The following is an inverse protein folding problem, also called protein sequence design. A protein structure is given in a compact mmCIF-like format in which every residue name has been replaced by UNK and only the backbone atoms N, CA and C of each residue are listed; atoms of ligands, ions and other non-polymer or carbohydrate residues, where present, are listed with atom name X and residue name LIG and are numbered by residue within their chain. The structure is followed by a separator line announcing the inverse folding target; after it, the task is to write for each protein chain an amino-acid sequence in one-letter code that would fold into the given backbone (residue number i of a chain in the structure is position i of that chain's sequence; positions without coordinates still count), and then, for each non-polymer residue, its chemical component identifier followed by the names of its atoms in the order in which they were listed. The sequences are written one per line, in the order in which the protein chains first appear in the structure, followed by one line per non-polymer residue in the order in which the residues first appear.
data_IF_688836656269
#
_entry.id   IF_688836656269
#
_cell.length_a   1.000
_cell.length_b   1.000
_cell.length_c   1.000
_cell.angle_alpha   90.00
_cell.angle_beta   90.00
_cell.angle_gamma   90.00
#
_symmetry.space_group_name_H-M   'P 1'
#
loop_
_entity.id
_entity.type
_entity.pdbx_description
1 polymer ?
#
# COMPACT_ATOMS: atom_id res chain seq x y z
N UNK A 1 -37.51 -4.59 -46.67
CA UNK A 1 -36.63 -5.22 -48.42
C UNK A 1 -35.52 -4.47 -48.52
N UNK A 2 -34.58 -5.77 -48.36
CA UNK A 2 -33.19 -5.72 -48.89
C UNK A 2 -32.15 -5.78 -47.24
N UNK A 3 -31.51 -6.98 -47.30
CA UNK A 3 -30.68 -7.95 -47.20
C UNK A 3 -29.47 -7.67 -47.71
N UNK A 4 -28.15 -8.58 -46.53
CA UNK A 4 -27.17 -7.97 -46.65
C UNK A 4 -26.18 -8.36 -47.74
N UNK A 5 -24.60 -7.96 -47.19
CA UNK A 5 -23.24 -8.31 -48.64
C UNK A 5 -22.32 -9.03 -47.51
N UNK A 6 -22.37 -10.14 -47.83
CA UNK A 6 -21.75 -11.13 -47.14
C UNK A 6 -19.99 -10.61 -48.37
N UNK A 7 -18.48 -10.47 -47.43
CA UNK A 7 -17.44 -10.55 -48.13
C UNK A 7 -16.36 -11.60 -47.56
N UNK A 8 -16.55 -12.66 -48.11
CA UNK A 8 -15.63 -13.86 -48.21
C UNK A 8 -14.60 -13.18 -48.76
N UNK A 9 -13.28 -13.59 -48.40
CA UNK A 9 -12.19 -13.76 -49.47
C UNK A 9 -11.09 -14.78 -48.69
N UNK A 10 -11.45 -16.06 -50.07
CA UNK A 10 -10.39 -17.06 -49.57
C UNK A 10 -9.32 -16.86 -50.38
N UNK A 11 -8.01 -17.58 -50.29
CA UNK A 11 -6.53 -17.13 -50.83
C UNK A 11 -5.57 -17.77 -49.96
N UNK A 12 -5.46 -19.13 -50.08
CA UNK A 12 -3.92 -19.89 -50.01
C UNK A 12 -3.43 -20.26 -51.99
N UNK A 13 -2.15 -20.70 -51.63
CA UNK A 13 -1.46 -20.85 -51.25
C UNK A 13 0.11 -20.72 -52.33
N UNK A 14 1.09 -21.12 -51.58
CA UNK A 14 2.69 -21.79 -53.22
C UNK A 14 3.57 -21.18 -51.95
N UNK A 15 4.73 -21.71 -51.81
CA UNK A 15 5.16 -22.83 -52.21
C UNK A 15 6.60 -22.06 -52.89
N UNK A 16 8.16 -22.60 -51.73
CA UNK A 16 9.43 -22.58 -52.43
C UNK A 16 10.58 -23.30 -51.18
N UNK A 17 10.64 -24.27 -51.50
CA UNK A 17 11.68 -24.94 -50.89
C UNK A 17 13.05 -24.37 -51.35
N UNK A 18 14.09 -23.95 -51.12
CA UNK A 18 15.55 -24.18 -51.74
C UNK A 18 16.90 -24.35 -50.00
N UNK A 19 16.83 -25.53 -50.03
CA UNK A 19 18.28 -25.99 -49.71
C UNK A 19 19.49 -25.80 -49.32
N UNK A 20 20.12 -26.04 -48.67
CA UNK A 20 21.14 -25.98 -47.94
C UNK A 20 22.59 -26.23 -48.94
N UNK A 21 23.54 -25.64 -48.71
CA UNK A 21 24.74 -26.62 -48.91
C UNK A 21 25.78 -26.93 -47.47
N UNK A 22 25.83 -27.68 -46.80
CA UNK A 22 27.06 -27.84 -46.24
C UNK A 22 28.44 -27.62 -46.53
N UNK A 23 29.29 -27.44 -45.88
CA UNK A 23 30.71 -27.38 -46.12
C UNK A 23 31.42 -27.12 -44.95
N UNK A 24 32.19 -28.47 -44.37
CA UNK A 24 33.29 -28.46 -43.30
C UNK A 24 34.60 -28.33 -44.39
N UNK A 25 35.68 -28.05 -43.72
CA UNK A 25 36.55 -28.69 -42.94
C UNK A 25 37.81 -28.00 -41.80
N UNK A 26 37.80 -28.71 -40.89
CA UNK A 26 38.88 -29.14 -40.48
C UNK A 26 39.91 -27.97 -40.48
N UNK A 27 40.24 -27.56 -39.12
CA UNK A 27 41.34 -26.59 -38.32
C UNK A 27 41.63 -27.63 -36.58
N UNK A 28 41.76 -28.51 -36.80
CA UNK A 28 42.11 -29.49 -35.71
C UNK A 28 43.89 -29.14 -35.96
N UNK A 29 44.10 -28.84 -34.81
CA UNK A 29 46.10 -28.76 -34.47
C UNK A 29 46.44 -27.15 -34.16
N UNK A 30 46.39 -26.78 -32.94
CA UNK A 30 46.98 -25.66 -32.42
C UNK A 30 47.05 -25.10 -30.86
N UNK A 31 46.10 -26.31 -30.19
CA UNK A 31 45.83 -25.61 -28.44
C UNK A 31 46.07 -26.45 -27.73
N UNK A 32 46.78 -27.55 -28.11
CA UNK A 32 47.26 -28.30 -26.49
C UNK A 32 48.65 -28.44 -26.64
N UNK A 33 49.55 -27.14 -26.74
CA UNK A 33 50.83 -26.74 -25.91
C UNK A 33 50.81 -25.12 -24.98
N UNK A 34 49.73 -24.87 -25.19
CA UNK A 34 49.62 -23.14 -24.38
C UNK A 34 49.04 -24.00 -22.94
N UNK A 35 48.11 -25.16 -23.02
CA UNK A 35 47.22 -25.67 -21.78
C UNK A 35 48.38 -26.20 -20.60
N UNK A 36 49.54 -26.93 -21.11
CA UNK A 36 50.42 -26.98 -20.24
C UNK A 36 51.41 -26.76 -19.74
N UNK A 37 51.59 -25.06 -19.80
CA UNK A 37 52.32 -24.67 -19.73
C UNK A 37 51.83 -23.97 -18.68
N UNK A 38 50.40 -23.40 -19.17
CA UNK A 38 49.49 -22.76 -17.62
C UNK A 38 49.30 -23.73 -16.53
N UNK A 39 49.25 -25.22 -16.93
CA UNK A 39 48.66 -26.35 -15.88
C UNK A 39 50.33 -26.20 -14.93
N UNK A 40 51.37 -26.01 -15.45
CA UNK A 40 52.74 -26.08 -14.67
C UNK A 40 53.25 -25.07 -13.80
N UNK A 41 52.80 -23.98 -14.45
CA UNK A 41 53.16 -22.36 -13.58
C UNK A 41 52.40 -22.55 -12.23
N UNK A 42 51.36 -22.31 -12.65
CA UNK A 42 50.00 -22.87 -11.56
C UNK A 42 50.31 -23.53 -10.79
N UNK A 43 50.70 -24.74 -10.82
CA UNK A 43 51.01 -26.18 -9.95
C UNK A 43 52.18 -25.08 -9.28
N UNK A 44 53.17 -25.05 -9.91
CA UNK A 44 54.37 -24.15 -9.02
C UNK A 44 54.23 -23.27 -8.02
N UNK A 45 53.57 -22.57 -8.60
CA UNK A 45 52.84 -21.07 -7.82
C UNK A 45 52.31 -21.60 -6.67
N UNK A 46 51.18 -22.40 -6.41
CA UNK A 46 50.70 -22.81 -5.63
C UNK A 46 51.47 -23.61 -4.75
N UNK A 47 52.23 -24.64 -5.18
CA UNK A 47 53.26 -25.33 -4.21
C UNK A 47 53.70 -24.36 -2.96
N UNK A 48 54.14 -23.00 -3.85
CA UNK A 48 55.20 -22.00 -3.08
C UNK A 48 54.20 -21.20 -1.90
N UNK A 49 52.75 -21.11 -2.47
CA UNK A 49 52.06 -20.37 -1.59
C UNK A 49 51.38 -21.11 -0.29
N UNK A 50 51.52 -22.39 -0.55
CA UNK A 50 51.11 -24.14 0.33
C UNK A 50 52.69 -24.13 1.29
N UNK A 51 53.34 -23.64 1.32
CA UNK A 51 54.68 -23.98 2.06
C UNK A 51 54.93 -22.87 3.10
N UNK A 52 54.29 -21.07 2.43
CA UNK A 52 54.16 -19.99 3.28
C UNK A 52 53.01 -20.31 3.75
N UNK A 53 52.21 -20.72 3.80
CA UNK A 53 50.70 -20.80 4.64
C UNK A 53 50.89 -22.08 5.65
N UNK A 54 51.87 -23.00 5.72
CA UNK A 54 52.15 -24.09 6.63
C UNK A 54 53.38 -23.16 7.61
N UNK A 55 53.73 -22.52 6.81
CA UNK A 55 54.81 -22.29 8.04
C UNK A 55 54.47 -21.15 8.73
N UNK A 56 53.39 -20.07 8.96
CA UNK A 56 52.52 -19.26 9.70
C UNK A 56 51.64 -19.74 10.08
N UNK A 57 50.91 -21.56 9.94
CA UNK A 57 50.33 -21.41 11.10
C UNK A 57 50.93 -22.24 11.86
N UNK A 58 52.27 -22.42 12.45
CA UNK A 58 52.78 -22.96 13.76
C UNK A 58 53.25 -22.13 14.84
N UNK A 59 52.85 -20.57 14.61
CA UNK A 59 53.46 -19.57 16.06
C UNK A 59 52.33 -19.17 16.65
N UNK A 60 50.87 -19.90 16.09
CA UNK A 60 49.56 -18.89 16.51
C UNK A 60 48.97 -19.53 17.74
N UNK A 61 49.23 -21.63 18.24
CA UNK A 61 49.00 -21.76 19.18
C UNK A 61 49.54 -21.62 20.78
N UNK A 62 49.81 -20.64 20.45
CA UNK A 62 50.45 -20.68 22.54
C UNK A 62 49.51 -18.99 22.64
N UNK A 63 48.31 -18.72 22.08
CA UNK A 63 47.54 -18.18 22.56
C UNK A 63 46.21 -18.42 23.72
N UNK A 64 46.31 -17.91 24.76
CA UNK A 64 45.36 -18.31 25.80
C UNK A 64 44.14 -18.93 25.50
N UNK A 65 42.92 -19.38 25.75
CA UNK A 65 42.19 -19.94 26.01
C UNK A 65 41.43 -18.94 27.06
N UNK A 66 41.33 -17.57 27.30
CA UNK A 66 40.24 -16.86 27.75
C UNK A 66 39.17 -17.35 27.08
N UNK A 67 38.55 -18.30 27.96
CA UNK A 67 36.94 -18.07 28.46
C UNK A 67 36.39 -16.70 27.31
N UNK A 68 35.58 -16.87 26.60
CA UNK A 68 35.20 -15.44 25.95
C UNK A 68 33.91 -15.58 27.23
N UNK A 69 33.95 -14.53 28.43
CA UNK A 69 32.96 -14.07 29.20
C UNK A 69 32.46 -13.15 27.69
N UNK A 70 31.23 -13.71 28.21
CA UNK A 70 29.86 -12.46 27.36
C UNK A 70 30.94 -11.07 26.99
N UNK A 71 30.81 -10.71 26.03
CA UNK A 71 30.89 -9.59 25.88
C UNK A 71 29.82 -7.94 26.06
N UNK A 72 29.79 -8.13 27.73
CA UNK A 72 29.07 -7.01 27.67
C UNK A 72 28.55 -6.01 27.67
N UNK A 73 29.77 -5.75 26.60
CA UNK A 73 29.79 -3.91 26.11
C UNK A 73 30.14 -4.31 24.59
N UNK A 74 29.56 -3.59 23.47
CA UNK A 74 30.20 -3.65 22.18
C UNK A 74 29.38 -2.67 21.19
N UNK A 75 29.74 -2.81 20.18
CA UNK A 75 28.65 -1.85 19.40
C UNK A 75 28.77 -2.80 18.05
N UNK A 76 27.65 -2.58 17.22
CA UNK A 76 27.81 -3.42 15.95
C UNK A 76 26.89 -2.14 14.86
N UNK A 77 26.61 -2.59 13.62
CA UNK A 77 25.54 -1.57 12.93
C UNK A 77 24.37 -2.14 12.18
N UNK A 78 23.82 -1.47 11.91
CA UNK A 78 21.97 -1.49 11.37
C UNK A 78 22.38 -1.57 9.96
N UNK A 79 21.44 -2.25 9.43
CA UNK A 79 21.58 -2.29 7.94
C UNK A 79 19.83 -1.88 7.87
N UNK A 80 19.11 -1.13 7.26
CA UNK A 80 17.42 -0.93 6.98
C UNK A 80 17.65 -0.77 5.81
N UNK A 81 16.77 -2.21 5.18
CA UNK A 81 15.46 -1.92 3.81
C UNK A 81 14.31 -2.17 4.46
N UNK A 82 13.66 -1.48 3.09
CA UNK A 82 11.95 -0.50 3.46
C UNK A 82 11.30 -1.49 1.63
N UNK A 83 10.22 -1.47 1.71
CA UNK A 83 9.49 -1.99 0.82
C UNK A 83 8.14 -1.42 1.36
N UNK A 84 7.30 -0.52 0.70
CA UNK A 84 5.91 -0.33 0.80
C UNK A 84 5.08 -0.84 -0.08
N UNK A 85 3.85 -1.49 1.13
CA UNK A 85 2.66 -1.78 0.55
C UNK A 85 1.43 -1.40 0.52
N UNK A 86 1.23 -0.51 -0.85
CA UNK A 86 0.23 0.14 -0.92
C UNK A 86 -1.45 -0.17 -0.89
N UNK A 87 -1.22 -1.89 -0.94
CA UNK A 87 -3.02 -2.11 -0.79
C UNK A 87 -3.62 -1.74 0.38
N UNK A 88 -4.84 -1.65 -0.07
CA UNK A 88 -6.40 -1.26 0.67
C UNK A 88 -7.12 -2.10 0.42
N UNK A 89 -7.70 -2.86 1.97
CA UNK A 89 -8.83 -3.78 2.12
C UNK A 89 -10.10 -3.02 1.65
N UNK A 90 -10.34 -3.54 0.96
CA UNK A 90 -12.04 -2.54 0.10
C UNK A 90 -12.59 -4.04 -0.57
N UNK A 91 -13.65 -3.31 -0.26
CA UNK A 91 -15.02 -4.23 -0.91
C UNK A 91 -15.55 -4.42 -2.31
N UNK A 92 -14.94 -3.05 -2.58
CA UNK A 92 -15.30 -3.25 -3.98
C UNK A 92 -13.47 -2.19 -4.59
N UNK A 93 -12.86 -2.58 -5.75
CA UNK A 93 -11.77 -2.03 -6.08
C UNK A 93 -12.19 -0.76 -6.62
N UNK A 94 -13.03 -0.29 -7.37
CA UNK A 94 -13.58 0.80 -8.08
C UNK A 94 -13.67 1.86 -6.77
N UNK A 95 -14.33 1.51 -5.80
CA UNK A 95 -14.14 2.45 -4.48
C UNK A 95 -12.61 2.73 -3.59
N UNK A 96 -11.54 2.15 -3.54
CA UNK A 96 -10.50 2.27 -3.56
C UNK A 96 -9.96 2.92 -4.21
N UNK A 97 -9.09 4.73 -4.08
CA UNK A 97 -8.03 5.33 -4.47
C UNK A 97 -6.43 4.49 -3.86
N UNK A 98 -5.78 3.61 -5.19
CA UNK A 98 -4.38 2.85 -3.95
C UNK A 98 -3.51 3.79 -4.41
N UNK A 99 -2.82 4.47 -3.48
CA UNK A 99 -2.08 5.24 -3.09
C UNK A 99 -0.94 5.41 -3.89
N UNK A 100 0.44 6.42 -4.22
CA UNK A 100 1.46 6.08 -4.80
C UNK A 100 2.02 5.38 -3.81
N UNK A 101 3.21 4.51 -4.30
CA UNK A 101 4.22 3.74 -3.31
C UNK A 101 5.60 5.12 -3.15
N UNK A 102 5.61 5.45 -2.09
CA UNK A 102 6.89 5.86 -1.38
C UNK A 102 8.43 5.34 -2.04
N UNK A 103 9.05 6.36 -2.30
CA UNK A 103 10.75 5.99 -2.45
C UNK A 103 11.27 5.30 -1.33
N UNK A 104 11.78 4.12 -1.40
CA UNK A 104 12.42 3.73 -0.38
C UNK A 104 13.16 4.46 0.68
N UNK A 105 13.79 5.68 0.44
CA UNK A 105 15.15 6.27 0.85
C UNK A 105 14.17 7.77 1.49
N UNK A 106 12.94 7.89 1.44
CA UNK A 106 12.56 9.08 1.79
C UNK A 106 11.11 8.66 2.78
N UNK A 107 11.48 7.11 3.09
CA UNK A 107 10.97 6.76 4.68
C UNK A 107 11.76 7.58 5.83
N UNK A 108 11.21 8.02 7.17
CA UNK A 108 11.88 8.16 8.15
C UNK A 108 12.19 7.20 8.83
N UNK A 109 13.35 7.29 9.85
CA UNK A 109 13.74 6.49 10.61
C UNK A 109 13.59 6.26 12.11
N UNK A 110 12.88 5.36 12.77
CA UNK A 110 13.47 6.19 14.60
C UNK A 110 14.03 4.46 15.21
N UNK A 111 15.07 4.82 15.11
CA UNK A 111 15.31 3.65 16.43
C UNK A 111 15.31 3.44 17.66
N UNK A 112 14.61 3.14 18.55
CA UNK A 112 14.76 2.96 20.03
C UNK A 112 15.57 2.18 20.68
N UNK A 113 16.46 2.11 21.67
CA UNK A 113 16.84 1.36 22.51
C UNK A 113 16.54 1.52 24.29
N UNK A 114 17.26 0.89 24.86
CA UNK A 114 17.48 1.29 26.57
C UNK A 114 17.84 2.34 26.32
N UNK A 115 19.06 2.97 25.74
CA UNK A 115 19.42 4.06 26.04
C UNK A 115 18.95 5.53 25.80
N UNK A 116 17.98 5.51 24.68
CA UNK A 116 16.88 6.66 24.33
C UNK A 116 16.66 6.22 22.83
N UNK A 117 16.33 7.21 22.03
CA UNK A 117 15.64 7.65 20.74
C UNK A 117 16.28 8.15 19.92
N UNK A 118 16.94 7.95 18.99
CA UNK A 118 17.55 8.32 17.42
C UNK A 118 16.54 8.76 16.62
N UNK A 119 16.40 9.44 15.78
CA UNK A 119 15.56 9.62 14.72
C UNK A 119 16.79 10.41 13.22
N UNK A 120 16.22 9.75 11.60
CA UNK A 120 16.61 10.51 11.23
C UNK A 120 15.61 10.89 10.00
N UNK A 121 15.37 11.91 9.15
CA UNK A 121 14.12 12.54 8.27
C UNK A 121 13.91 11.32 7.41
N UNK A 122 15.28 10.91 6.65
CA UNK A 122 15.05 9.74 5.97
C UNK A 122 16.30 8.41 6.50
N UNK A 123 15.58 7.25 5.10
CA UNK A 123 16.66 6.10 5.38
C UNK A 123 17.75 6.74 4.78
N UNK A 124 17.58 7.71 3.49
CA UNK A 124 18.67 7.91 2.87
C UNK A 124 20.26 8.96 3.72
N UNK A 125 19.41 9.89 4.67
CA UNK A 125 20.30 10.30 5.58
C UNK A 125 20.91 9.26 6.52
N UNK A 126 19.90 8.64 6.93
CA UNK A 126 20.76 7.46 8.18
C UNK A 126 21.78 6.18 7.29
N UNK A 127 21.85 6.42 6.39
CA UNK A 127 22.73 5.52 5.70
C UNK A 127 24.00 6.35 5.12
N UNK A 128 23.69 7.36 5.31
CA UNK A 128 24.74 8.04 4.94
C UNK A 128 25.42 8.36 6.67
N UNK A 129 24.64 8.80 7.34
CA UNK A 129 25.27 8.67 8.50
C UNK A 129 26.54 7.76 9.34
N UNK A 130 26.19 6.69 8.74
CA UNK A 130 27.51 5.61 8.98
C UNK A 130 27.53 5.11 10.75
N UNK A 131 25.83 5.51 11.54
CA UNK A 131 25.96 4.93 13.01
C UNK A 131 25.95 3.78 13.53
N UNK A 132 26.56 4.10 14.78
CA UNK A 132 26.77 2.71 15.24
C UNK A 132 25.86 2.49 16.77
N UNK A 133 25.70 1.90 17.28
CA UNK A 133 24.38 1.08 17.90
C UNK A 133 25.37 0.32 18.95
N UNK A 134 25.29 0.81 20.28
CA UNK A 134 25.52 0.05 21.63
C UNK A 134 24.94 -1.47 21.32
N UNK A 135 25.41 -2.55 21.23
CA UNK A 135 24.83 -3.95 21.44
C UNK A 135 23.37 -4.20 22.48
N UNK A 136 22.27 -4.58 21.93
CA UNK A 136 21.05 -4.58 23.10
C UNK A 136 20.14 -5.07 22.01
N UNK A 137 19.16 -4.93 22.64
CA UNK A 137 17.58 -4.52 22.03
C UNK A 137 17.39 -3.49 21.43
N UNK A 138 16.54 -3.48 20.36
CA UNK A 138 15.89 -2.11 19.68
C UNK A 138 14.92 -2.32 19.00
N UNK A 139 13.81 -1.24 19.03
CA UNK A 139 12.50 -1.34 17.83
C UNK A 139 12.78 -0.09 16.91
N UNK A 140 13.21 -0.70 15.52
CA UNK A 140 13.18 0.11 14.70
C UNK A 140 11.97 0.45 14.05
N UNK A 141 11.60 1.68 13.51
CA UNK A 141 10.37 1.78 13.28
C UNK A 141 10.74 3.18 11.92
N UNK A 142 10.14 2.64 10.35
CA UNK A 142 10.05 3.18 9.69
C UNK A 142 8.81 4.03 9.09
N UNK A 143 8.59 5.43 8.93
CA UNK A 143 7.48 6.07 8.55
C UNK A 143 7.31 7.02 7.11
N UNK A 144 6.27 7.25 6.20
CA UNK A 144 5.84 8.21 5.43
C UNK A 144 4.77 8.69 5.75
N UNK A 145 4.47 9.95 5.28
CA UNK A 145 3.22 10.68 5.63
C UNK A 145 3.56 11.75 7.03
N UNK A 146 2.32 12.03 7.45
CA UNK A 146 1.80 12.10 8.55
C UNK A 146 0.73 11.78 9.02
N UNK A 147 1.07 10.79 10.28
CA UNK A 147 -0.41 10.33 11.42
C UNK A 147 -1.56 11.46 11.36
N UNK A 148 -1.25 12.23 11.55
CA UNK A 148 -2.54 13.60 11.66
C UNK A 148 -3.29 14.30 10.43
N UNK A 149 -3.07 13.99 9.35
CA UNK A 149 -3.45 14.33 8.09
C UNK A 149 -4.30 13.52 7.81
N UNK A 150 -5.19 14.52 7.30
CA UNK A 150 -6.52 13.62 6.78
C UNK A 150 -6.92 14.43 5.47
N UNK A 151 -6.98 13.46 4.30
CA UNK A 151 -7.94 14.15 3.17
C UNK A 151 -7.53 13.52 2.22
N UNK A 152 -7.51 13.60 0.99
CA UNK A 152 -7.25 13.54 -0.53
C UNK A 152 -5.88 13.46 -0.58
N UNK A 153 -5.46 12.20 -0.76
CA UNK A 153 -3.79 11.78 -1.13
C UNK A 153 -2.91 12.13 -0.04
N UNK A 154 -3.64 11.65 1.11
CA UNK A 154 -2.62 11.66 2.17
C UNK A 154 -2.63 10.26 3.13
N UNK A 155 -1.95 9.32 2.20
CA UNK A 155 -1.37 8.20 2.62
C UNK A 155 -0.55 8.06 4.01
N UNK A 156 -0.64 7.69 5.11
CA UNK A 156 0.37 7.16 6.23
C UNK A 156 1.09 6.11 6.32
N UNK A 157 2.14 5.65 5.99
CA UNK A 157 2.52 4.42 5.71
C UNK A 157 3.55 3.92 7.25
N UNK A 158 3.50 2.62 7.66
CA UNK A 158 3.76 2.72 9.01
C UNK A 158 4.78 1.22 8.74
N UNK A 159 5.99 0.75 9.72
CA UNK A 159 5.96 -0.56 10.09
C UNK A 159 7.45 -0.30 11.20
N UNK A 160 7.21 -1.71 12.20
CA UNK A 160 8.06 -1.94 13.19
C UNK A 160 9.01 -3.26 12.95
N UNK A 161 10.11 -3.23 13.70
CA UNK A 161 10.74 -4.52 14.07
C UNK A 161 11.29 -4.40 15.08
N UNK A 162 11.32 -5.39 15.84
CA UNK A 162 12.46 -5.38 17.03
C UNK A 162 13.76 -6.56 16.38
N UNK A 163 14.87 -5.68 17.13
CA UNK A 163 16.34 -6.49 16.62
C UNK A 163 16.83 -6.65 17.84
N UNK A 164 18.00 -7.44 17.72
CA UNK A 164 18.91 -7.23 18.61
C UNK A 164 20.66 -7.03 17.97
N UNK A 165 20.97 -5.77 17.98
CA UNK A 165 22.47 -5.57 17.96
C UNK A 165 23.04 -6.41 18.60
N UNK A 166 24.22 -6.55 17.70
CA UNK A 166 25.29 -7.73 18.69
C UNK A 166 26.74 -7.12 18.02
N UNK A 167 27.73 -6.96 19.04
CA UNK A 167 29.08 -6.52 19.04
C UNK A 167 29.89 -7.00 17.11
N UNK A 168 30.24 -6.34 16.59
CA UNK A 168 30.69 -6.02 15.23
C UNK A 168 30.54 -7.17 14.22
N UNK A 169 29.13 -6.72 14.23
CA UNK A 169 28.24 -7.43 13.22
C UNK A 169 27.41 -6.15 12.80
N UNK A 170 26.93 -6.65 11.63
CA UNK A 170 25.90 -5.97 11.10
C UNK A 170 24.45 -6.61 11.41
N UNK A 171 23.50 -5.99 11.63
CA UNK A 171 22.07 -6.32 11.80
C UNK A 171 21.19 -5.70 10.82
N UNK A 172 20.67 -6.76 10.25
CA UNK A 172 19.65 -6.33 9.40
C UNK A 172 18.13 -6.49 9.92
N UNK A 173 17.10 -4.97 8.76
CA UNK A 173 15.87 -4.85 9.73
C UNK A 173 15.49 -4.62 7.87
N UNK A 174 14.73 -5.75 7.85
CA UNK A 174 13.92 -5.82 6.63
C UNK A 174 12.13 -5.29 6.76
N UNK A 175 11.68 -4.13 6.33
CA UNK A 175 10.41 -3.87 6.71
C UNK A 175 9.79 -3.72 5.80
N UNK A 176 8.56 -3.85 5.55
CA UNK A 176 7.58 -3.68 4.78
C UNK A 176 6.61 -2.73 5.16
N UNK A 177 6.67 -1.36 4.89
CA UNK A 177 5.65 -0.71 5.35
C UNK A 177 4.03 -0.80 4.50
N UNK A 178 3.07 -1.01 5.55
CA UNK A 178 1.59 -0.87 5.37
C UNK A 178 1.46 0.86 5.20
N UNK A 179 -0.26 0.98 4.64
CA UNK A 179 -1.09 2.04 5.07
C UNK A 179 -1.33 2.04 6.81
N UNK A 180 -0.97 2.82 7.14
CA UNK A 180 -1.43 2.49 8.51
C UNK A 180 -3.00 3.77 8.83
N UNK A 181 -3.48 4.26 8.35
CA UNK A 181 -4.61 5.27 8.17
C UNK A 181 -5.27 4.04 7.38
N UNK A 182 -6.66 4.94 7.70
CA UNK A 182 -8.31 4.05 6.70
C UNK A 182 -8.58 5.06 5.73
N UNK A 183 -9.42 4.94 4.24
CA UNK A 183 -10.08 5.72 3.79
C UNK A 183 -11.37 5.34 3.98
N UNK A 184 -12.45 6.61 3.43
CA UNK A 184 -13.50 6.50 3.47
C UNK A 184 -14.30 6.82 2.32
N UNK A 185 -15.39 6.87 2.39
CA UNK A 185 -15.86 7.72 0.94
C UNK A 185 -17.24 6.83 1.07
N UNK A 186 -18.53 7.61 0.69
CA UNK A 186 -19.89 7.40 0.30
C UNK A 186 -20.52 7.63 -1.02
N UNK A 187 -20.93 6.43 -1.24
CA UNK A 187 -21.82 6.18 -2.27
C UNK A 187 -23.26 6.07 -2.24
N UNK A 188 -23.67 6.05 -3.48
CA UNK A 188 -25.55 5.56 -3.50
C UNK A 188 -25.60 4.92 -4.86
N UNK A 189 -27.15 4.05 -4.75
CA UNK A 189 -26.87 3.63 -5.31
C UNK A 189 -28.09 4.42 -6.56
N UNK A 190 -28.15 3.09 -7.98
CA UNK A 190 -28.91 4.28 -8.71
C UNK A 190 -30.83 4.14 -7.82
N UNK A 191 -31.08 3.29 -7.20
CA UNK A 191 -32.30 3.40 -6.76
C UNK A 191 -32.28 4.90 -5.94
N UNK A 192 -31.33 4.57 -5.17
CA UNK A 192 -31.35 6.14 -4.37
C UNK A 192 -31.17 7.06 -5.00
N UNK A 193 -30.42 7.39 -6.12
CA UNK A 193 -30.21 8.25 -7.03
C UNK A 193 -31.77 8.64 -7.95
N UNK A 194 -32.75 7.64 -8.08
CA UNK A 194 -33.70 7.44 -8.75
C UNK A 194 -34.65 8.46 -7.80
N UNK A 195 -34.86 8.40 -6.40
CA UNK A 195 -35.84 8.71 -5.72
C UNK A 195 -35.05 10.41 -5.02
N UNK A 196 -33.93 10.22 -4.97
CA UNK A 196 -33.43 11.58 -4.28
C UNK A 196 -32.41 12.05 -5.33
N UNK A 197 -32.45 13.65 -5.56
CA UNK A 197 -31.14 14.11 -6.25
C UNK A 197 -30.70 15.31 -5.19
N UNK A 198 -29.72 15.92 -5.91
CA UNK A 198 -28.84 17.13 -5.12
C UNK A 198 -28.43 16.54 -3.69
N UNK A 199 -28.24 15.51 -3.55
CA UNK A 199 -27.82 14.48 -2.34
C UNK A 199 -25.78 15.02 -1.90
N UNK A 200 -26.17 15.55 -0.70
CA UNK A 200 -24.79 16.31 -0.37
C UNK A 200 -24.50 15.66 1.07
N UNK A 201 -23.04 15.06 1.55
CA UNK A 201 -23.20 14.37 2.16
C UNK A 201 -22.24 14.79 3.58
N UNK A 202 -21.78 14.33 4.41
CA UNK A 202 -20.53 15.43 5.08
C UNK A 202 -20.07 14.22 6.24
N UNK A 203 -18.89 13.97 6.08
CA UNK A 203 -18.26 12.94 7.11
C UNK A 203 -17.32 14.09 7.94
N UNK A 204 -17.57 13.59 9.44
CA UNK A 204 -16.61 14.79 10.26
C UNK A 204 -16.19 13.56 10.89
N UNK A 205 -14.50 13.45 11.44
CA UNK A 205 -13.88 12.24 11.89
C UNK A 205 -13.85 13.30 13.52
N UNK A 206 -13.32 11.79 14.41
CA UNK A 206 -13.22 12.88 15.71
C UNK A 206 -12.06 13.87 16.25
N UNK A 207 -11.29 13.88 14.81
CA UNK A 207 -10.47 15.39 14.99
C UNK A 207 -11.47 16.71 14.62
N UNK A 208 -12.11 16.39 13.93
CA UNK A 208 -13.11 17.69 13.97
C UNK A 208 -13.15 18.04 12.18
N UNK A 209 -12.05 17.30 11.62
CA UNK A 209 -12.28 17.47 9.92
C UNK A 209 -13.45 16.91 9.07
N UNK A 210 -13.71 17.99 8.35
CA UNK A 210 -15.00 17.72 7.70
C UNK A 210 -14.45 17.46 6.01
N UNK A 211 -15.40 16.14 5.24
CA UNK A 211 -15.20 16.27 4.14
C UNK A 211 -16.64 15.70 3.14
N UNK A 212 -16.87 16.32 2.50
CA UNK A 212 -17.97 16.59 1.65
C UNK A 212 -17.65 15.68 0.61
N UNK A 213 -18.90 15.07 0.09
CA UNK A 213 -19.30 14.12 -0.64
C UNK A 213 -20.98 14.04 -1.64
N UNK A 214 -20.59 14.47 -2.63
CA UNK A 214 -21.72 14.24 -3.60
C UNK A 214 -22.42 13.07 -4.43
N UNK A 215 -22.86 11.94 -3.87
CA UNK A 215 -22.98 10.83 -4.76
C UNK A 215 -23.65 11.21 -5.72
N UNK A 216 -22.96 10.63 -6.95
CA UNK A 216 -23.88 10.49 -7.93
C UNK A 216 -23.24 11.43 -9.42
N UNK A 217 -22.22 12.31 -8.70
CA UNK A 217 -21.58 13.07 -9.35
C UNK A 217 -20.78 12.45 -10.77
N UNK A 218 -20.02 13.50 -11.31
CA UNK A 218 -19.37 13.32 -12.30
C UNK A 218 -18.14 14.23 -12.31
N UNK A 219 -16.88 13.97 -12.22
CA UNK A 219 -16.27 12.79 -11.70
C UNK A 219 -16.71 12.34 -10.36
N UNK A 220 -17.12 11.25 -10.31
CA UNK A 220 -17.46 10.13 -8.58
C UNK A 220 -16.34 10.96 -8.01
N UNK A 221 -17.21 10.98 -6.80
CA UNK A 221 -15.74 11.67 -5.23
C UNK A 221 -14.97 10.51 -5.31
N UNK A 222 -13.56 10.97 -4.73
CA UNK A 222 -12.55 9.97 -4.48
C UNK A 222 -12.69 9.93 -3.01
N UNK A 223 -12.09 8.78 -2.47
CA UNK A 223 -11.87 8.47 -1.25
C UNK A 223 -10.97 9.47 -0.32
N UNK A 224 -11.64 9.85 0.91
CA UNK A 224 -10.37 10.49 1.43
C UNK A 224 -9.65 9.54 2.80
N UNK A 225 -8.49 9.95 3.25
CA UNK A 225 -7.97 9.28 4.26
C UNK A 225 -8.04 9.78 5.22
N UNK A 226 -8.35 9.04 6.52
CA UNK A 226 -8.65 9.87 7.48
C UNK A 226 -7.59 8.19 8.91
N UNK A 227 -7.43 9.25 9.97
CA UNK A 227 -6.85 8.48 11.31
C UNK A 227 -7.50 6.96 11.07
N UNK A 228 -6.26 5.59 11.08
CA UNK A 228 -6.55 4.70 11.71
C UNK A 228 -7.42 5.04 13.18
N UNK A 229 -8.76 4.08 13.26
CA UNK A 229 -8.93 3.63 14.56
C UNK A 229 -10.10 4.53 14.77
N UNK A 230 -10.08 6.13 14.28
CA UNK A 230 -10.89 7.31 14.30
C UNK A 230 -12.32 6.95 14.57
N UNK A 231 -13.49 7.41 15.17
CA UNK A 231 -14.50 8.01 14.64
C UNK A 231 -15.03 8.17 13.73
N UNK A 232 -16.51 8.29 12.93
CA UNK A 232 -16.86 9.23 12.01
C UNK A 232 -18.32 9.52 12.21
N UNK A 233 -18.30 10.49 12.15
CA UNK A 233 -20.25 10.95 11.75
C UNK A 233 -20.75 11.56 10.59
N UNK A 234 -21.52 10.83 10.30
CA UNK A 234 -21.87 11.10 8.28
C UNK A 234 -23.42 11.70 9.01
N UNK A 235 -23.28 12.94 8.40
CA UNK A 235 -24.59 13.71 8.22
C UNK A 235 -24.93 13.72 6.58
N UNK A 236 -26.24 14.07 6.07
CA UNK A 236 -26.40 14.39 4.88
C UNK A 236 -27.78 15.07 4.22
N UNK A 237 -27.77 15.39 3.69
CA UNK A 237 -29.08 16.31 3.21
C UNK A 237 -29.46 16.15 1.42
N UNK A 238 -30.55 15.58 0.87
CA UNK A 238 -30.96 15.33 -0.39
C UNK A 238 -32.53 16.21 -0.49
N UNK A 239 -32.87 16.28 -1.89
CA UNK A 239 -33.96 16.36 -2.44
C UNK A 239 -34.84 15.25 -3.56
N UNK A 240 -35.80 14.87 -2.44
CA UNK A 240 -36.82 13.86 -2.95
C UNK A 240 -37.20 14.55 -4.62
N UNK A 241 -37.06 13.04 -5.45
CA UNK A 241 -37.76 13.69 -6.81
C UNK A 241 -39.29 13.97 -6.83
N UNK A 242 -39.74 14.56 -7.53
CA UNK A 242 -40.95 15.20 -7.47
C UNK A 242 -42.00 13.47 -8.38
N UNK A 243 -42.92 13.60 -7.70
CA UNK A 243 -43.64 12.84 -8.54
C UNK A 243 -44.47 13.05 -9.41
N UNK A 244 -44.63 14.08 -9.60
CA UNK A 244 -44.76 14.63 -11.24
C UNK A 244 -43.91 15.10 -12.18
N UNK A 245 -42.76 14.42 -11.67
CA UNK A 245 -41.40 15.44 -12.44
C UNK A 245 -40.92 16.61 -13.33
N UNK A 246 -41.73 17.28 -12.26
CA UNK A 246 -42.15 18.90 -12.53
C UNK A 246 -41.84 19.33 -11.60
N UNK A 247 -40.39 19.98 -11.12
CA UNK A 247 -40.43 21.18 -10.11
C UNK A 247 -39.34 20.32 -9.36
N UNK A 248 -38.74 21.00 -7.76
CA UNK A 248 -37.68 20.51 -7.07
C UNK A 248 -38.63 19.76 -5.68
N UNK A 249 -38.34 18.80 -5.61
CA UNK A 249 -39.00 18.33 -4.35
C UNK A 249 -38.90 18.95 -3.38
N UNK A 250 -39.26 18.09 -1.77
CA UNK A 250 -39.20 19.03 -0.82
C UNK A 250 -37.72 18.37 -0.18
N UNK A 251 -36.62 19.18 0.36
CA UNK A 251 -35.15 18.84 0.77
C UNK A 251 -35.81 17.72 2.30
N UNK A 252 -35.14 16.91 2.44
CA UNK A 252 -34.90 15.52 3.20
C UNK A 252 -33.44 15.80 4.16
N UNK A 253 -33.33 15.99 5.36
CA UNK A 253 -32.38 15.08 6.19
C UNK A 253 -32.20 13.74 6.25
N UNK A 254 -31.12 13.19 6.42
CA UNK A 254 -30.93 12.28 6.86
C UNK A 254 -30.35 12.09 8.24
N UNK A 255 -30.91 11.44 9.08
CA UNK A 255 -30.35 11.61 10.71
C UNK A 255 -28.71 10.99 10.46
N UNK A 256 -27.93 11.80 11.78
CA UNK A 256 -26.89 11.61 11.52
C UNK A 256 -26.59 9.77 12.30
N UNK A 257 -25.67 9.39 11.82
CA UNK A 257 -24.98 8.02 11.48
C UNK A 257 -23.17 8.52 12.52
N UNK A 258 -23.05 6.89 13.21
CA UNK A 258 -21.65 7.10 13.50
C UNK A 258 -21.14 5.42 13.28
N UNK A 259 -20.09 5.88 12.57
CA UNK A 259 -19.19 4.43 12.99
C UNK A 259 -17.84 4.55 13.94
N UNK A 260 -17.98 3.87 14.82
CA UNK A 260 -17.24 4.11 16.22
C UNK A 260 -15.43 3.87 16.17
N UNK A 261 -14.72 2.93 15.00
CA UNK A 261 -13.71 3.32 14.83
C UNK A 261 -13.66 2.81 13.55
N UNK A 262 -12.78 3.39 13.03
CA UNK A 262 -12.32 2.68 11.70
C UNK A 262 -11.19 1.92 11.68
N UNK A 263 -10.72 1.21 10.22
CA UNK A 263 -9.90 -0.02 10.26
C UNK A 263 -8.61 0.03 10.06
N UNK A 264 -7.54 0.53 10.03
CA UNK A 264 -6.50 0.75 9.39
C UNK A 264 -6.26 -0.04 8.27
N UNK A 265 -5.49 0.36 7.04
CA UNK A 265 -5.80 -0.31 5.80
C UNK A 265 -6.74 -0.38 4.91
N UNK A 266 -7.95 -0.38 5.54
CA UNK A 266 -9.30 -0.70 5.17
C UNK A 266 -10.01 0.44 4.22
N UNK A 267 -10.50 0.69 3.34
CA UNK A 267 -12.11 1.40 2.67
C UNK A 267 -13.30 1.40 3.15
N UNK A 268 -13.36 2.30 3.65
CA UNK A 268 -14.76 2.18 4.48
C UNK A 268 -15.60 2.57 3.48
N UNK A 269 -16.84 2.07 2.85
CA UNK A 269 -17.70 2.36 1.39
C UNK A 269 -18.81 2.28 2.44
N UNK A 270 -19.45 4.01 2.32
CA UNK A 270 -20.89 4.07 3.56
C UNK A 270 -21.76 4.53 1.84
N UNK A 271 -22.91 3.20 1.98
CA UNK A 271 -23.61 3.51 0.24
C UNK A 271 -24.76 3.72 1.13
N UNK A 272 -25.45 4.99 0.36
CA UNK A 272 -27.07 5.43 0.53
C UNK A 272 -27.63 4.37 -0.67
N UNK A 273 -28.69 3.95 -0.22
CA UNK A 273 -29.74 3.04 -0.88
C UNK A 273 -31.07 3.44 -0.37
N UNK A 274 -32.25 3.06 -1.38
CA UNK A 274 -33.64 3.67 -0.83
C UNK A 274 -34.47 2.63 -1.49
N UNK A 275 -35.52 2.08 -0.79
CA UNK A 275 -36.73 1.23 -1.11
C UNK A 275 -37.82 2.14 -1.94
N UNK A 276 -37.93 3.17 -1.06
CA UNK A 276 -39.35 4.50 -1.94
C UNK A 276 -38.51 5.65 -1.18
N UNK A 277 -39.53 6.48 -1.79
CA UNK A 277 -39.08 7.96 -1.76
C UNK A 277 -39.00 8.55 -0.41
N UNK A 278 -39.67 7.67 0.83
CA UNK A 278 -39.75 7.79 2.39
C UNK A 278 -38.92 7.54 2.88
N UNK A 279 -37.91 6.68 2.63
CA UNK A 279 -37.13 6.01 3.43
C UNK A 279 -35.99 5.64 2.61
N UNK A 280 -34.68 5.70 3.67
CA UNK A 280 -33.37 4.79 2.51
C UNK A 280 -32.94 4.41 3.59
N UNK A 281 -31.97 3.35 3.20
CA UNK A 281 -31.45 2.55 3.93
C UNK A 281 -29.71 2.79 4.09
N UNK A 282 -29.28 2.75 4.89
CA UNK A 282 -27.78 2.99 4.88
C UNK A 282 -26.88 1.65 4.88
N UNK A 283 -26.23 1.42 4.06
CA UNK A 283 -25.05 0.31 4.60
C UNK A 283 -23.80 0.63 4.17
N UNK A 284 -23.29 0.37 5.44
CA UNK A 284 -21.75 0.71 5.89
C UNK A 284 -20.91 -0.78 5.60
N UNK A 285 -20.28 -0.96 4.31
CA UNK A 285 -18.97 -1.86 4.15
C UNK A 285 -17.73 -1.67 4.33
N UNK A 286 -17.55 -2.64 5.58
CA UNK A 286 -16.36 -2.58 5.95
C UNK A 286 -15.22 -3.47 5.45
N UNK A 287 -14.18 -3.33 4.18
CA UNK A 287 -13.49 -4.70 3.80
C UNK A 287 -14.66 -5.80 3.33
N UNK A 288 -14.19 -6.24 2.97
CA UNK A 288 -14.85 -7.77 2.36
C UNK A 288 -15.81 -8.47 3.18
N UNK A 289 -14.95 -8.35 4.69
CA UNK A 289 -15.79 -9.29 5.43
C UNK A 289 -16.84 -8.78 6.65
N UNK A 290 -17.00 -7.56 6.69
CA UNK A 290 -18.50 -7.21 7.45
C UNK A 290 -19.05 -6.08 6.73
N UNK A 291 -20.50 -6.18 6.82
CA UNK A 291 -21.32 -5.16 6.45
C UNK A 291 -22.37 -4.68 7.72
N UNK A 292 -22.33 -3.52 8.18
CA UNK A 292 -23.14 -2.59 8.97
C UNK A 292 -24.50 -1.93 8.04
N UNK A 293 -26.00 -2.62 8.04
CA UNK A 293 -26.44 -2.06 7.44
C UNK A 293 -28.04 -1.60 8.75
N UNK A 294 -27.77 -0.58 8.09
CA UNK A 294 -29.25 0.80 8.81
C UNK A 294 -30.62 1.33 8.75
N UNK A 295 -31.30 0.98 8.84
CA UNK A 295 -32.53 2.19 8.09
C UNK A 295 -32.35 3.11 8.53
N UNK A 296 -32.70 4.10 8.03
CA UNK A 296 -32.85 5.86 8.06
C UNK A 296 -34.37 6.45 7.97
N UNK A 297 -34.64 6.77 8.78
CA UNK A 297 -36.03 7.26 8.65
C UNK A 297 -35.89 9.00 8.11
N UNK A 298 -35.99 9.30 7.18
CA UNK A 298 -36.19 10.55 6.21
C UNK A 298 -37.21 11.65 6.99
N UNK A 299 -36.21 12.35 7.89
CA UNK A 299 -37.23 13.80 8.42
C UNK A 299 -37.19 14.64 7.14
N UNK A 300 -38.78 14.80 7.08
CA UNK A 300 -39.26 16.03 6.02
C UNK A 300 -38.96 17.17 6.77
N UNK A 301 -38.52 18.67 6.51
CA UNK A 301 -37.99 19.77 6.65
C UNK A 301 -39.93 20.17 6.88
N UNK A 302 -40.42 20.43 7.96
CA UNK A 302 -41.81 20.98 7.88
C UNK A 302 -41.85 21.77 7.76
N UNK A 303 -41.35 22.74 6.49
CA UNK A 303 -41.92 23.76 5.41
C UNK A 303 -41.97 23.25 4.12
N UNK A 304 -42.08 22.20 3.92
CA UNK A 304 -42.46 21.68 2.66
C UNK A 304 -43.89 21.22 2.74
N UNK A 305 -44.61 22.23 3.00
CA UNK A 305 -46.75 21.61 3.65
C UNK A 305 -46.73 21.25 1.73
N UNK A 306 -47.01 19.88 1.36
CA UNK A 306 -47.69 19.77 0.46
C UNK A 306 -49.10 20.16 -0.12
N UNK A 307 -48.85 21.34 -1.10
CA UNK A 307 -49.87 22.14 -1.31
C UNK A 307 -50.95 22.02 -1.73
N UNK A 308 -51.25 20.23 -2.04
CA UNK A 308 -52.32 19.94 -2.44
C UNK A 308 -53.78 18.91 -1.61
N UNK A 309 -53.93 19.65 -0.62
CA UNK A 309 -55.02 19.85 -0.31
C UNK A 309 -55.89 21.04 -0.11
N UNK A 310 -55.67 22.06 -1.23
CA UNK A 310 -57.05 22.59 -1.38
C UNK A 310 -57.59 22.89 -2.39
N UNK A 311 -58.77 21.48 -2.29
CA UNK A 311 -59.64 21.74 -3.33
C UNK A 311 -61.19 21.31 -2.51
#
# INVERSE_FOLDING_TARGET
MQTPRDISYTGNPTGGTTAYPAVLPAAHEATENSDNIFYRTIRTVMKKQLIYLLASAGLLAAGCSTENAPETTGYGTLSVSCTADTSIDTASAEASGTPEAPEAGAFSLTVTGETGTQKWDTLTEFEQSQTVFRMGAYTVAIAHGDPDAEGAGKPYYYAEQKIEVLPRRTVNADLTATVANSQVVIRATEQFLAYFHDARFTVTTASGNEFAFTPGSDPADEPVFVRGGTRLTVTGTARRQSPTGTGEGPEVTFSAQTLDATTPRTCHIITYDAKNAGSATLTITLGDSYTDTRTLDCEVNEGAIDDTEKK
#
